data_IF_675255507527
#
_entry.id   IF_675255507527
#
_cell.length_a   1.000
_cell.length_b   1.000
_cell.length_c   1.000
_cell.angle_alpha   90.00
_cell.angle_beta   90.00
_cell.angle_gamma   90.00
#
_symmetry.space_group_name_H-M   'P 1'
#
loop_
_entity.id
_entity.type
_entity.pdbx_description
1 polymer ?
#
# COMPACT_ATOMS: atom_id res chain seq x y z
N UNK A 1 14.54 20.32 4.26
CA UNK A 1 14.99 19.03 3.58
C UNK A 1 14.10 19.12 1.92
N UNK A 2 14.60 19.11 0.61
CA UNK A 2 13.47 18.62 -0.17
C UNK A 2 13.48 17.30 -0.29
N UNK A 3 12.50 17.34 0.47
CA UNK A 3 11.40 15.39 0.13
C UNK A 3 11.62 15.03 -1.35
N UNK A 4 11.98 13.16 -0.88
CA UNK A 4 12.31 12.22 -2.36
C UNK A 4 10.50 12.60 -2.87
N UNK A 5 11.17 12.96 -4.63
CA UNK A 5 10.16 13.07 -5.82
C UNK A 5 9.35 11.95 -5.62
N UNK A 6 8.01 12.24 -6.20
CA UNK A 6 6.72 11.05 -6.32
C UNK A 6 7.27 9.96 -7.81
N UNK A 7 8.15 10.82 -8.20
CA UNK A 7 8.27 9.33 -9.65
C UNK A 7 9.22 8.97 -9.50
N UNK A 8 10.40 9.35 -8.14
CA UNK A 8 11.44 8.10 -7.42
C UNK A 8 10.71 6.91 -6.91
N UNK A 9 9.41 7.65 -6.43
CA UNK A 9 8.76 6.36 -5.51
C UNK A 9 8.21 5.24 -6.73
N UNK A 10 7.34 6.11 -7.84
CA UNK A 10 6.91 5.19 -8.88
C UNK A 10 8.01 4.54 -10.12
N UNK A 11 9.35 4.46 -9.51
CA UNK A 11 9.90 3.79 -10.81
C UNK A 11 10.33 2.62 -9.62
N UNK A 12 10.14 2.51 -8.52
CA UNK A 12 10.27 1.55 -7.46
C UNK A 12 9.03 0.70 -8.18
N UNK A 13 8.16 0.03 -8.66
CA UNK A 13 7.09 -1.07 -9.16
C UNK A 13 7.68 -1.64 -10.00
N UNK A 14 9.12 -2.57 -9.91
CA UNK A 14 9.92 -3.85 -10.51
C UNK A 14 10.11 -4.19 -9.11
N UNK A 15 9.91 -4.10 -8.21
CA UNK A 15 9.72 -4.94 -6.58
C UNK A 15 8.33 -5.80 -6.72
N UNK A 16 8.91 -6.87 -7.17
CA UNK A 16 7.73 -8.05 -7.05
C UNK A 16 7.27 -8.50 -5.42
N UNK A 17 6.01 -8.39 -4.93
CA UNK A 17 5.82 -9.70 -4.18
C UNK A 17 6.01 -10.10 -2.62
N UNK A 18 4.93 -9.35 -2.03
CA UNK A 18 4.41 -9.90 -0.76
C UNK A 18 2.93 -9.11 -0.86
N UNK A 19 1.71 -10.47 -0.83
CA UNK A 19 0.76 -10.40 -0.70
C UNK A 19 0.71 -10.14 0.99
N UNK A 20 -0.57 -9.27 1.26
CA UNK A 20 -1.36 -8.99 2.27
C UNK A 20 -0.52 -10.02 3.37
N UNK A 21 0.32 -9.40 4.49
CA UNK A 21 0.21 -9.99 5.65
C UNK A 21 0.17 -8.92 6.66
N UNK A 22 0.02 -9.19 7.80
CA UNK A 22 -0.26 -9.16 8.99
C UNK A 22 -0.13 -6.96 9.17
N UNK A 23 -0.74 -6.11 9.23
CA UNK A 23 -0.36 -4.89 9.35
C UNK A 23 0.68 -4.66 10.01
N UNK A 24 0.96 -5.30 11.16
CA UNK A 24 2.15 -4.92 12.34
C UNK A 24 3.84 -5.77 11.38
N UNK A 25 3.46 -6.53 9.98
CA UNK A 25 5.00 -6.62 9.73
C UNK A 25 5.59 -5.99 9.38
N UNK A 26 5.05 -5.10 8.48
CA UNK A 26 5.83 -3.95 7.88
C UNK A 26 6.50 -2.61 8.36
N UNK A 27 6.00 -2.50 9.22
CA UNK A 27 5.89 -1.08 9.68
C UNK A 27 7.54 -0.61 9.88
N UNK A 28 8.49 -1.37 9.67
CA UNK A 28 9.85 -0.48 9.92
C UNK A 28 10.45 -0.11 9.03
N UNK A 29 10.45 -0.69 7.93
CA UNK A 29 10.86 -0.39 6.62
C UNK A 29 10.07 0.42 5.68
N UNK A 30 8.62 0.65 5.87
CA UNK A 30 7.98 1.63 5.70
C UNK A 30 7.89 3.14 6.42
N UNK A 31 8.59 2.99 7.61
CA UNK A 31 8.46 3.83 8.33
C UNK A 31 9.85 5.09 8.07
N UNK A 32 10.92 4.18 7.56
CA UNK A 32 12.00 4.26 6.66
C UNK A 32 11.67 5.63 5.73
N UNK A 33 10.81 4.85 4.80
CA UNK A 33 9.93 5.46 3.48
C UNK A 33 9.47 6.79 4.04
N UNK A 34 8.34 6.94 5.32
CA UNK A 34 7.69 7.67 5.50
C UNK A 34 8.56 9.02 6.32
N UNK A 35 9.64 8.96 6.83
CA UNK A 35 10.11 9.83 7.09
C UNK A 35 11.21 10.39 6.24
N UNK A 36 11.91 9.90 5.15
CA UNK A 36 12.56 10.19 4.07
C UNK A 36 11.51 10.85 3.08
N UNK A 37 10.04 10.52 3.22
CA UNK A 37 9.10 11.69 2.10
C UNK A 37 8.69 12.66 2.98
N UNK A 38 8.46 13.94 2.14
CA UNK A 38 7.89 15.04 2.60
C UNK A 38 6.20 14.52 2.50
N UNK A 39 5.47 15.41 3.34
CA UNK A 39 3.85 15.53 3.56
C UNK A 39 3.62 15.83 2.11
N UNK A 40 4.18 17.18 1.38
CA UNK A 40 3.95 17.17 -0.19
C UNK A 40 3.73 16.18 -0.94
N UNK A 41 4.34 15.16 -0.70
CA UNK A 41 4.99 13.81 -2.19
C UNK A 41 3.83 12.83 -1.80
N UNK A 42 3.31 12.76 -0.26
CA UNK A 42 2.22 11.91 0.11
C UNK A 42 1.10 12.42 -0.13
N UNK A 43 0.90 13.67 -0.08
CA UNK A 43 -0.46 14.55 -1.05
C UNK A 43 -0.25 14.27 -2.29
N UNK A 44 0.80 14.49 -3.19
CA UNK A 44 0.80 14.09 -4.60
C UNK A 44 0.79 12.99 -5.06
N UNK A 45 0.90 11.54 -4.20
CA UNK A 45 0.30 9.89 -4.41
C UNK A 45 -0.28 10.21 -4.11
N UNK A 46 -1.47 10.56 -3.16
CA UNK A 46 -2.93 10.32 -2.84
C UNK A 46 -3.60 10.80 -3.75
N UNK A 47 -3.15 12.35 -4.57
CA UNK A 47 -3.90 12.61 -5.48
C UNK A 47 -4.02 11.86 -7.16
N UNK A 48 -3.09 11.29 -6.76
CA UNK A 48 -2.24 10.30 -7.98
C UNK A 48 -2.87 9.35 -7.78
N UNK A 49 -3.33 8.51 -7.23
CA UNK A 49 -4.31 7.32 -7.16
C UNK A 49 -5.62 7.77 -6.90
N UNK A 50 -6.36 8.71 -6.21
CA UNK A 50 -7.65 9.08 -6.67
C UNK A 50 -7.59 9.58 -8.33
N UNK A 51 -6.73 10.05 -9.13
CA UNK A 51 -7.15 9.99 -10.02
C UNK A 51 -7.03 8.96 -11.14
N UNK A 52 -5.98 7.91 -10.65
CA UNK A 52 -6.35 6.30 -11.03
C UNK A 52 -7.61 5.54 -11.37
N UNK A 53 -8.29 5.92 -9.41
CA UNK A 53 -9.33 5.03 -9.64
C UNK A 53 -10.73 6.22 -10.28
N UNK A 54 -10.48 7.29 -10.37
CA UNK A 54 -11.73 7.75 -11.56
C UNK A 54 -11.06 7.48 -12.97
N UNK A 55 -10.35 7.24 -13.23
CA UNK A 55 -9.96 7.15 -14.68
C UNK A 55 -10.72 5.42 -14.73
N UNK A 56 -10.16 4.29 -13.82
CA UNK A 56 -10.88 3.27 -14.24
C UNK A 56 -12.71 2.93 -13.92
N UNK A 57 -12.71 3.85 -13.08
CA UNK A 57 -14.77 4.13 -12.60
C UNK A 57 -14.89 4.71 -14.18
N UNK A 58 -14.84 5.42 -14.81
CA UNK A 58 -15.14 5.98 -16.07
C UNK A 58 -15.11 4.75 -17.02
N UNK A 59 -14.11 4.25 -16.97
CA UNK A 59 -13.89 3.26 -17.87
C UNK A 59 -14.98 1.57 -17.66
N UNK A 60 -14.91 1.64 -16.50
CA UNK A 60 -15.86 0.71 -16.72
C UNK A 60 -17.59 0.90 -16.64
N UNK A 61 -17.79 2.29 -16.04
CA UNK A 61 -19.12 2.75 -16.55
C UNK A 61 -19.47 2.85 -18.05
N UNK A 62 -18.55 3.06 -18.78
CA UNK A 62 -18.34 3.14 -20.27
C UNK A 62 -18.48 1.82 -20.71
N UNK A 63 -18.48 0.77 -20.22
CA UNK A 63 -18.44 -0.68 -20.40
C UNK A 63 -19.68 -1.44 -20.30
N UNK A 64 -20.15 -0.89 -18.86
CA UNK A 64 -21.41 -1.66 -18.32
C UNK A 64 -22.38 -1.31 -18.70
N UNK A 65 -22.83 -0.29 -18.87
CA UNK A 65 -23.96 1.11 -18.98
C UNK A 65 -23.79 1.24 -20.65
N UNK A 66 -24.35 0.23 -21.35
CA UNK A 66 -25.50 0.57 -22.48
C UNK A 66 -27.09 -0.67 -22.08
N UNK A 67 -27.83 0.00 -22.04
CA UNK A 67 -29.02 -0.49 -22.23
C UNK A 67 -29.34 -1.28 -23.07
N UNK A 68 -29.16 -0.95 -24.12
CA UNK A 68 -29.38 -0.90 -25.99
C UNK A 68 -28.57 -2.71 -26.58
N UNK A 69 -27.60 -2.93 -25.53
CA UNK A 69 -27.02 -4.02 -26.04
C UNK A 69 -27.05 -5.26 -25.89
N UNK A 70 -27.06 -6.52 -26.65
CA UNK A 70 -27.96 -7.52 -26.21
C UNK A 70 -26.68 -8.45 -25.80
N UNK A 71 -26.99 -8.53 -24.56
CA UNK A 71 -25.88 -9.95 -23.97
C UNK A 71 -25.32 -10.72 -23.92
N UNK A 72 -25.83 -11.06 -24.92
CA UNK A 72 -25.92 -12.37 -25.49
C UNK A 72 -24.14 -12.27 -26.92
N UNK A 73 -24.83 -10.88 -27.40
CA UNK A 73 -23.79 -10.75 -28.75
C UNK A 73 -22.60 -10.78 -28.23
N UNK A 74 -21.68 -11.16 -29.43
CA UNK A 74 -20.09 -11.53 -29.38
C UNK A 74 -19.39 -10.01 -28.65
N UNK A 75 -19.76 -8.68 -29.82
CA UNK A 75 -19.51 -7.53 -29.13
C UNK A 75 -19.36 -6.87 -27.63
N UNK A 76 -20.72 -7.69 -26.58
CA UNK A 76 -20.73 -7.62 -25.47
C UNK A 76 -19.86 -8.34 -24.56
N UNK A 77 -19.58 -9.97 -24.94
CA UNK A 77 -19.15 -10.83 -24.59
C UNK A 77 -17.61 -10.49 -24.29
N UNK A 78 -17.01 -9.62 -25.36
CA UNK A 78 -15.92 -8.91 -25.54
C UNK A 78 -15.51 -7.57 -24.73
N UNK A 79 -16.06 -6.77 -24.71
CA UNK A 79 -16.31 -5.24 -24.11
C UNK A 79 -16.44 -5.79 -22.89
N UNK A 80 -16.77 -6.95 -21.89
CA UNK A 80 -16.76 -7.31 -20.80
C UNK A 80 -15.67 -8.22 -20.29
N UNK A 81 -15.33 -9.19 -21.24
CA UNK A 81 -13.73 -9.59 -21.34
C UNK A 81 -12.75 -8.71 -20.55
N UNK A 82 -12.74 -7.62 -21.85
CA UNK A 82 -11.81 -6.43 -21.62
C UNK A 82 -12.16 -5.69 -20.23
N UNK A 83 -12.93 -5.26 -20.44
CA UNK A 83 -13.68 -4.49 -18.70
C UNK A 83 -12.65 -4.88 -17.53
N UNK A 84 -13.55 -6.72 -17.89
CA UNK A 84 -12.24 -7.73 -16.44
C UNK A 84 -10.77 -7.60 -16.57
N UNK A 85 -10.02 -7.74 -18.17
CA UNK A 85 -8.70 -7.72 -17.72
C UNK A 85 -8.31 -6.18 -17.69
N UNK A 86 -9.21 -4.95 -17.79
CA UNK A 86 -8.59 -4.11 -17.17
C UNK A 86 -8.53 -3.24 -15.98
N UNK A 87 -9.83 -4.33 -15.37
CA UNK A 87 -10.09 -4.08 -14.00
C UNK A 87 -8.71 -4.65 -13.00
N UNK A 88 -8.69 -5.92 -13.71
CA UNK A 88 -7.40 -7.14 -12.81
C UNK A 88 -5.86 -6.19 -13.32
N UNK A 89 -5.42 -5.46 -13.98
CA UNK A 89 -4.29 -5.17 -13.95
C UNK A 89 -4.14 -3.69 -13.65
N UNK A 90 -5.59 -2.66 -13.22
CA UNK A 90 -5.55 -1.57 -12.27
C UNK A 90 -5.47 -2.06 -11.03
N UNK A 91 -5.91 -2.97 -10.69
CA UNK A 91 -5.80 -3.67 -9.06
C UNK A 91 -4.36 -4.09 -8.79
N UNK A 92 -4.07 -4.62 -9.50
CA UNK A 92 -2.65 -5.75 -9.57
C UNK A 92 -1.63 -3.43 -9.42
N UNK A 93 -1.58 -3.10 -10.51
CA UNK A 93 -1.20 -1.70 -10.57
C UNK A 93 -1.39 -1.20 -9.22
N UNK A 94 -2.40 -0.83 -8.56
CA UNK A 94 -2.67 -0.01 -7.40
C UNK A 94 -1.82 -0.95 -6.40
N UNK A 95 -1.91 -1.67 -6.15
CA UNK A 95 -1.79 -3.04 -5.36
C UNK A 95 0.48 -2.66 -5.03
N UNK A 96 0.70 -2.74 -6.49
CA UNK A 96 2.24 -3.02 -6.68
C UNK A 96 2.85 -1.69 -6.32
N UNK A 97 1.80 -0.32 -6.08
CA UNK A 97 2.10 1.04 -6.08
C UNK A 97 2.46 1.19 -4.44
N UNK A 98 0.88 0.88 -3.71
CA UNK A 98 1.01 0.81 -2.55
C UNK A 98 1.75 0.06 -1.54
N UNK A 99 2.44 -0.89 -2.26
CA UNK A 99 3.60 -2.01 -1.57
C UNK A 99 4.94 -1.11 -1.72
N UNK A 100 5.19 -0.48 -2.85
CA UNK A 100 6.88 -0.45 -3.46
C UNK A 100 6.99 0.84 -2.55
N UNK A 101 5.85 1.69 -2.78
CA UNK A 101 6.12 3.05 -2.21
C UNK A 101 5.55 3.41 -0.55
N UNK A 102 4.92 2.48 -0.03
CA UNK A 102 4.60 2.09 1.68
C UNK A 102 3.46 2.54 1.33
N UNK A 103 2.48 3.68 0.54
CA UNK A 103 1.46 4.42 0.97
C UNK A 103 0.52 3.56 2.05
N UNK A 104 0.08 2.41 2.11
CA UNK A 104 -0.38 1.58 2.88
C UNK A 104 -0.30 2.20 4.19
N UNK A 105 0.72 1.98 4.38
CA UNK A 105 1.25 1.88 5.47
C UNK A 105 1.44 3.41 6.44
N UNK A 106 1.28 4.71 5.30
CA UNK A 106 1.18 5.60 5.77
C UNK A 106 -0.52 6.11 6.04
N UNK A 107 -1.60 5.37 5.79
CA UNK A 107 -3.03 5.15 5.88
C UNK A 107 -3.29 4.59 7.12
N UNK A 108 -2.66 3.39 7.33
CA UNK A 108 -2.83 2.55 8.59
C UNK A 108 -2.11 3.29 9.93
N UNK A 109 -1.01 4.11 9.51
CA UNK A 109 -0.33 5.34 10.23
C UNK A 109 -0.82 5.74 12.12
N UNK A 110 -2.41 6.23 11.62
CA UNK A 110 -3.34 6.71 12.09
C UNK A 110 -3.78 5.72 13.08
N UNK A 111 -4.31 4.58 12.96
CA UNK A 111 -4.66 2.85 13.37
C UNK A 111 -3.49 2.51 14.11
N UNK A 112 -2.28 2.41 14.27
CA UNK A 112 -1.11 1.55 14.59
C UNK A 112 -1.06 2.49 16.01
N UNK A 113 -1.33 4.36 16.14
CA UNK A 113 -0.97 4.85 16.88
C UNK A 113 -1.84 5.13 17.93
N UNK A 114 -3.30 5.20 17.37
CA UNK A 114 -4.71 5.05 18.53
C UNK A 114 -4.25 3.24 18.88
N UNK A 115 -4.05 2.06 18.28
CA UNK A 115 -4.15 1.07 19.17
C UNK A 115 -2.96 0.73 19.81
N UNK A 116 -1.69 1.65 19.96
CA UNK A 116 -0.33 1.96 20.43
C UNK A 116 -0.90 2.47 21.54
N UNK A 117 -1.20 3.97 21.50
CA UNK A 117 -1.92 4.88 22.75
C UNK A 117 -2.80 4.30 23.38
N UNK A 118 -4.15 3.22 22.76
CA UNK A 118 -4.67 2.34 23.44
C UNK A 118 -4.09 1.20 24.71
N UNK A 119 -2.85 0.73 24.16
CA UNK A 119 -2.43 -0.05 25.11
C UNK A 119 -1.03 0.47 26.29
N UNK A 120 -1.10 1.99 25.99
CA UNK A 120 -0.40 2.59 26.81
C UNK A 120 -1.05 4.23 27.03
N UNK A 121 -1.52 3.75 27.72
CA UNK A 121 -2.96 5.00 28.21
C UNK A 121 -1.71 5.84 28.94
N UNK A 122 -0.81 5.83 29.56
CA UNK A 122 -0.14 6.18 30.88
C UNK A 122 0.98 7.12 29.93
N UNK A 123 1.55 6.86 28.58
CA UNK A 123 2.58 7.60 28.25
C UNK A 123 2.10 8.73 27.75
N UNK A 124 2.83 9.73 28.54
CA UNK A 124 3.16 11.12 27.69
C UNK A 124 4.22 11.97 27.45
N UNK A 125 4.17 13.21 26.65
CA UNK A 125 3.17 13.00 25.77
C UNK A 125 2.49 11.46 24.57
N UNK A 126 1.33 10.98 24.50
CA UNK A 126 1.22 9.97 23.47
C UNK A 126 1.64 9.93 22.32
N UNK A 127 2.18 9.52 21.79
CA UNK A 127 2.58 9.17 20.45
C UNK A 127 1.53 9.90 19.41
N UNK A 128 2.22 11.06 18.15
CA UNK A 128 1.33 11.59 17.29
C UNK A 128 1.87 11.44 15.88
N UNK A 129 1.23 11.68 15.09
CA UNK A 129 1.42 11.05 13.48
C UNK A 129 2.66 11.71 13.22
N UNK A 130 3.19 12.93 13.26
CA UNK A 130 4.36 13.69 13.41
C UNK A 130 5.38 13.17 13.69
N UNK A 131 5.70 12.29 14.75
CA UNK A 131 6.79 11.99 15.61
C UNK A 131 7.27 11.19 14.60
N UNK A 132 8.44 11.20 14.84
CA UNK A 132 9.23 10.00 14.40
C UNK A 132 9.21 8.48 15.46
N UNK A 133 8.26 7.76 14.93
CA UNK A 133 8.08 6.24 15.56
C UNK A 133 9.10 5.93 15.99
N UNK A 134 10.12 5.73 14.59
CA UNK A 134 11.49 4.95 14.76
C UNK A 134 11.93 5.11 16.23
N UNK A 135 11.87 6.23 16.81
CA UNK A 135 12.86 7.15 17.68
C UNK A 135 11.72 6.46 19.07
N UNK A 136 10.54 7.43 18.84
CA UNK A 136 9.64 7.27 20.05
C UNK A 136 9.47 6.32 20.85
N UNK A 137 9.32 4.62 19.89
CA UNK A 137 9.09 3.51 20.26
C UNK A 137 9.91 2.69 20.63
N UNK A 138 11.37 3.30 20.65
CA UNK A 138 12.70 2.61 20.96
C UNK A 138 12.63 2.05 21.90
N UNK A 139 12.23 2.87 23.31
CA UNK A 139 12.22 2.37 24.79
C UNK A 139 10.91 1.07 24.70
N UNK A 140 10.13 1.04 23.94
CA UNK A 140 9.16 0.28 24.07
C UNK A 140 9.52 -1.41 23.17
N UNK A 141 10.76 -1.73 22.39
CA UNK A 141 11.33 -2.77 22.12
C UNK A 141 11.49 -2.23 20.04
N UNK A 142 11.17 -1.16 20.07
CA UNK A 142 11.01 -0.01 18.72
C UNK A 142 10.09 -0.45 17.58
N UNK A 143 10.21 -0.06 16.67
CA UNK A 143 9.06 -0.52 15.40
C UNK A 143 9.59 -2.04 15.08
N UNK A 144 8.17 -2.80 14.96
CA UNK A 144 8.51 -3.88 14.66
C UNK A 144 8.95 -4.36 13.14
N UNK A 145 10.00 -5.53 13.51
CA UNK A 145 10.66 -6.06 12.33
C UNK A 145 10.18 -7.42 11.19
N UNK A 146 10.40 -6.90 9.76
CA UNK A 146 10.09 -8.68 9.64
C UNK A 146 11.56 -8.98 9.41
N UNK A 147 12.62 -8.94 9.89
CA UNK A 147 13.65 -9.77 9.87
C UNK A 147 13.46 -11.27 10.71
N UNK A 148 12.87 -11.30 11.69
CA UNK A 148 12.62 -12.78 11.74
C UNK A 148 11.06 -13.38 11.17
N UNK A 149 10.25 -12.94 10.44
CA UNK A 149 9.38 -13.65 9.97
C UNK A 149 9.73 -14.25 8.53
N UNK A 150 10.74 -13.02 7.71
CA UNK A 150 11.85 -13.24 6.79
C UNK A 150 12.54 -14.41 6.63
N UNK A 151 13.21 -14.61 8.12
CA UNK A 151 14.28 -15.89 7.91
C UNK A 151 13.02 -16.74 8.34
N UNK A 152 11.89 -16.78 8.49
CA UNK A 152 11.40 -18.12 8.44
C UNK A 152 10.73 -18.70 7.30
N UNK A 153 9.89 -17.65 6.62
CA UNK A 153 9.92 -17.60 5.30
C UNK A 153 10.98 -18.15 4.56
N UNK A 154 11.77 -17.52 4.38
CA UNK A 154 12.81 -18.44 3.48
C UNK A 154 13.60 -19.86 4.06
N UNK A 155 13.35 -20.20 5.53
CA UNK A 155 14.06 -21.66 6.03
C UNK A 155 12.71 -22.25 5.58
N UNK A 156 11.54 -22.21 5.28
CA UNK A 156 10.10 -22.92 4.85
C UNK A 156 10.28 -22.64 3.11
N UNK A 157 10.44 -21.51 2.86
CA UNK A 157 10.28 -21.39 0.89
C UNK A 157 11.97 -22.30 0.40
N UNK A 158 12.92 -22.70 1.23
CA UNK A 158 13.81 -23.15 0.39
C UNK A 158 14.51 -24.09 1.36
N UNK A 159 13.90 -24.78 2.79
CA UNK A 159 14.59 -25.72 3.80
C UNK A 159 14.16 -27.34 2.96
N UNK A 160 13.03 -27.36 1.96
CA UNK A 160 12.50 -29.03 1.84
C UNK A 160 13.19 -29.04 0.89
N UNK A 161 14.49 -28.81 0.53
CA UNK A 161 15.27 -29.81 -0.62
C UNK A 161 16.41 -30.36 0.35
N UNK A 162 16.54 -31.33 0.52
CA UNK A 162 17.20 -32.35 1.00
C UNK A 162 16.73 -33.78 0.80
#
# INVERSE_FOLDING_TARGET
MMGVPLKSLLDRRNYHGFLLRDVASFYKFHEIIWQAVGESTWLELDAYLNAMEKRRTLSVQHLWFDPSLNLFSARVRKGWSESLGTMARFEFDIYTILESTGFYMHLMRQDFIELFNAKHPDLDPPPRLSDDLGIRLLPFGGLPTFQPDRADYFKRAHGDRN
#
